data_IF_002405678124
#
_entry.id   IF_002405678124
#
_cell.length_a   1.000
_cell.length_b   1.000
_cell.length_c   1.000
_cell.angle_alpha   90.00
_cell.angle_beta   90.00
_cell.angle_gamma   90.00
#
_symmetry.space_group_name_H-M   'P 1'
#
loop_
_entity.id
_entity.type
_entity.pdbx_description
1 polymer ?
#
# COMPACT_ATOMS: atom_id res chain seq x y z
N UNK A 1 2.79 -44.08 -15.13
CA UNK A 1 3.28 -43.22 -15.82
C UNK A 1 2.49 -41.99 -15.13
N UNK A 2 1.78 -41.78 -14.19
CA UNK A 2 1.18 -40.72 -13.44
C UNK A 2 2.15 -40.29 -12.27
N UNK A 3 2.53 -40.71 -11.79
CA UNK A 3 3.61 -39.84 -10.58
C UNK A 3 4.54 -39.03 -11.26
N UNK A 4 4.80 -39.17 -12.41
CA UNK A 4 5.96 -38.37 -13.33
C UNK A 4 5.52 -37.06 -13.84
N UNK A 5 4.07 -36.91 -13.95
CA UNK A 5 3.37 -36.02 -14.85
C UNK A 5 2.77 -34.95 -13.77
N UNK A 6 2.67 -35.47 -12.52
CA UNK A 6 2.72 -35.12 -11.02
C UNK A 6 3.76 -34.05 -10.80
N UNK A 7 5.00 -34.77 -10.73
CA UNK A 7 6.14 -33.98 -9.88
C UNK A 7 6.12 -32.56 -10.93
N UNK A 8 6.31 -33.04 -12.47
CA UNK A 8 6.72 -31.91 -12.93
C UNK A 8 5.61 -30.63 -13.28
N UNK A 9 4.77 -31.19 -12.67
CA UNK A 9 3.46 -30.00 -12.38
C UNK A 9 3.62 -29.34 -11.16
N UNK A 10 4.34 -30.00 -10.36
CA UNK A 10 4.44 -29.57 -8.76
C UNK A 10 5.84 -28.59 -8.91
N UNK A 11 6.77 -29.09 -9.78
CA UNK A 11 7.76 -28.73 -9.82
C UNK A 11 8.00 -26.86 -10.79
N UNK A 12 7.04 -26.72 -11.90
CA UNK A 12 6.66 -26.28 -12.49
C UNK A 12 6.06 -24.82 -11.42
N UNK A 13 4.87 -25.44 -11.04
CA UNK A 13 4.28 -24.40 -10.08
C UNK A 13 4.73 -24.05 -9.09
N UNK A 14 5.68 -24.41 -8.01
CA UNK A 14 6.51 -23.84 -7.36
C UNK A 14 7.43 -22.80 -7.72
N UNK A 15 8.10 -23.10 -9.72
CA UNK A 15 9.40 -22.21 -9.76
C UNK A 15 8.44 -20.66 -10.64
N UNK A 16 7.52 -21.10 -11.07
CA UNK A 16 6.26 -20.04 -11.51
C UNK A 16 5.77 -19.40 -10.77
N UNK A 17 6.71 -19.28 -9.05
CA UNK A 17 5.87 -18.53 -7.52
C UNK A 17 7.30 -18.00 -7.23
N UNK A 18 8.32 -17.55 -8.14
CA UNK A 18 9.40 -17.32 -7.90
C UNK A 18 9.04 -15.47 -8.71
N UNK A 19 7.76 -15.27 -8.36
CA UNK A 19 7.81 -13.86 -8.55
C UNK A 19 8.59 -13.03 -8.39
N UNK A 20 9.59 -12.32 -9.32
CA UNK A 20 10.48 -11.25 -9.38
C UNK A 20 9.95 -10.56 -8.51
N UNK A 21 11.29 -10.72 -7.29
CA UNK A 21 11.15 -9.91 -6.55
C UNK A 21 11.64 -8.53 -6.64
N UNK A 22 11.70 -7.73 -7.70
CA UNK A 22 11.31 -6.75 -7.60
C UNK A 22 11.46 -5.99 -6.75
N UNK A 23 12.73 -5.54 -6.27
CA UNK A 23 12.98 -4.79 -4.92
C UNK A 23 11.59 -3.78 -4.98
N UNK A 24 10.84 -3.98 -3.87
CA UNK A 24 9.45 -2.67 -3.76
C UNK A 24 10.65 -1.82 -2.88
N UNK A 25 10.16 0.00 -3.73
CA UNK A 25 11.16 1.26 -2.90
C UNK A 25 10.63 0.99 -1.62
N UNK A 26 11.52 1.40 -0.74
CA UNK A 26 11.48 1.55 0.52
C UNK A 26 10.11 2.36 1.22
N UNK A 27 9.90 2.86 0.66
CA UNK A 27 8.69 4.00 0.93
C UNK A 27 7.39 2.81 1.18
N UNK A 28 7.50 1.33 0.73
CA UNK A 28 6.17 0.67 0.41
C UNK A 28 6.40 -0.70 1.85
N UNK A 29 7.71 -0.37 2.45
CA UNK A 29 7.91 -1.42 3.70
C UNK A 29 6.80 -1.90 4.64
N UNK A 30 6.24 -0.70 4.99
CA UNK A 30 5.19 -0.71 5.85
C UNK A 30 3.63 -1.26 5.51
N UNK A 31 4.03 -1.96 4.26
CA UNK A 31 2.39 -2.48 3.39
C UNK A 31 3.06 -3.74 3.68
N UNK A 32 4.25 -4.33 3.70
CA UNK A 32 4.64 -5.87 4.08
C UNK A 32 4.02 -6.86 5.22
N UNK A 33 3.58 -5.96 6.11
CA UNK A 33 2.54 -6.28 7.13
C UNK A 33 1.13 -6.88 6.59
N UNK A 34 0.75 -6.18 6.06
CA UNK A 34 -0.46 -6.55 4.91
C UNK A 34 -0.86 -7.66 3.87
N UNK A 35 -1.85 -8.24 4.21
CA UNK A 35 -1.77 -9.47 3.24
C UNK A 35 -1.71 -9.17 1.39
N UNK A 36 -1.09 -9.62 0.38
CA UNK A 36 -0.90 -9.06 -0.61
C UNK A 36 -1.61 -8.87 -1.55
N UNK A 37 -3.30 -9.01 -1.53
CA UNK A 37 -4.25 -8.46 -2.20
C UNK A 37 -4.48 -6.68 -1.54
N UNK A 38 -4.24 -6.49 -0.56
CA UNK A 38 -4.46 -5.65 0.33
C UNK A 38 -3.15 -4.66 -0.09
N UNK A 39 -2.36 -5.10 0.50
CA UNK A 39 -1.06 -3.98 -0.15
C UNK A 39 -1.00 -3.74 -1.64
N UNK A 40 -1.42 -4.67 -2.86
CA UNK A 40 -1.42 -4.00 -3.82
C UNK A 40 -2.70 -3.13 -3.99
N UNK A 41 -3.80 -3.33 -3.70
CA UNK A 41 -4.79 -2.25 -3.83
C UNK A 41 -4.27 -1.26 -3.09
N UNK A 42 -4.23 -1.53 -1.75
CA UNK A 42 -3.69 0.00 -0.77
C UNK A 42 -2.47 1.26 -1.89
N UNK A 43 -1.54 0.53 -2.01
CA UNK A 43 -0.36 1.36 -3.26
C UNK A 43 -1.34 1.75 -4.27
N UNK A 44 -2.14 0.76 -5.36
CA UNK A 44 -2.62 1.27 -6.05
C UNK A 44 -3.73 2.61 -6.07
N UNK A 45 -4.17 2.65 -4.81
CA UNK A 45 -5.38 3.50 -4.44
C UNK A 45 -4.42 4.94 -4.12
N UNK A 46 -3.08 4.62 -3.50
CA UNK A 46 -2.25 5.74 -3.12
C UNK A 46 -1.61 6.37 -4.54
N UNK A 47 -0.95 5.75 -5.08
CA UNK A 47 -0.79 5.98 -6.69
C UNK A 47 -1.84 7.06 -7.52
N UNK A 48 -2.53 5.87 -7.35
CA UNK A 48 -4.37 7.42 -8.37
C UNK A 48 -4.26 8.25 -7.76
N UNK A 49 -4.35 8.17 -6.57
CA UNK A 49 -4.77 9.72 -5.28
C UNK A 49 -3.43 10.86 -6.04
N UNK A 50 -2.56 10.14 -5.93
CA UNK A 50 -1.39 10.88 -5.68
C UNK A 50 -1.31 11.43 -7.91
N UNK A 51 -1.46 10.55 -8.93
CA UNK A 51 -1.88 10.84 -10.05
C UNK A 51 -2.98 12.19 -10.45
N UNK A 52 -3.74 11.76 -9.67
CA UNK A 52 -4.87 13.19 -9.52
C UNK A 52 -4.31 14.71 -9.91
N UNK A 53 -3.32 14.32 -8.74
CA UNK A 53 -2.29 15.44 -9.45
C UNK A 53 -1.30 16.04 -9.87
N UNK A 54 -1.53 16.91 -11.00
CA UNK A 54 -0.81 17.04 -12.01
C UNK A 54 1.10 17.83 -11.39
N UNK A 55 0.84 18.46 -10.61
CA UNK A 55 1.98 19.17 -9.67
C UNK A 55 2.45 17.85 -8.60
N UNK A 56 1.63 16.89 -7.68
CA UNK A 56 2.22 15.91 -7.29
C UNK A 56 2.08 14.60 -7.65
N UNK A 57 2.13 14.22 -8.70
CA UNK A 57 1.95 13.04 -9.22
C UNK A 57 2.55 11.49 -8.43
N UNK A 58 3.65 11.63 -7.87
CA UNK A 58 4.24 11.01 -7.28
C UNK A 58 3.79 10.43 -5.45
N UNK A 59 3.75 9.54 -5.40
CA UNK A 59 3.87 8.62 -3.80
C UNK A 59 5.08 8.91 -3.21
N UNK A 60 5.31 9.60 -2.18
CA UNK A 60 6.76 9.93 -1.66
C UNK A 60 7.13 9.15 -0.42
N UNK A 61 5.83 9.06 0.94
CA UNK A 61 6.59 8.46 2.02
C UNK A 61 5.05 7.78 2.09
N UNK A 62 4.62 6.59 2.73
CA UNK A 62 3.69 5.69 3.17
C UNK A 62 3.72 5.62 4.83
N UNK A 63 3.16 6.22 5.76
CA UNK A 63 3.35 5.92 7.04
C UNK A 63 1.83 5.73 7.80
N UNK A 64 1.88 4.01 7.78
CA UNK A 64 0.63 2.91 8.09
C UNK A 64 0.44 3.21 9.66
N UNK A 65 1.28 3.53 10.49
CA UNK A 65 1.34 3.83 11.62
C UNK A 65 0.52 5.23 11.97
N UNK A 66 0.39 6.06 10.83
CA UNK A 66 -0.10 7.71 11.09
C UNK A 66 -1.34 7.26 10.25
N UNK A 67 -1.60 6.50 9.85
CA UNK A 67 -2.47 6.15 7.92
C UNK A 67 -2.38 7.71 7.81
N UNK A 68 -1.52 7.51 6.50
CA UNK A 68 -0.94 8.80 6.61
C UNK A 68 0.26 8.70 5.05
N UNK A 69 -0.47 8.80 4.07
CA UNK A 69 0.69 8.95 3.26
C UNK A 69 0.84 10.51 1.97
N UNK A 70 1.94 10.41 1.10
CA UNK A 70 2.41 11.61 0.94
C UNK A 70 2.72 11.76 -0.28
N UNK A 71 1.71 12.96 -0.94
CA UNK A 71 2.45 12.68 -2.62
C UNK A 71 3.44 13.93 -2.93
N UNK A 72 3.72 14.19 -3.97
CA UNK A 72 4.75 15.31 -3.70
C UNK A 72 5.58 14.79 -5.41
N UNK A 73 6.69 15.81 -5.62
CA UNK A 73 7.53 15.96 -7.17
C UNK A 73 8.95 16.55 -6.51
N UNK A 74 9.89 16.13 -7.48
CA UNK A 74 11.12 16.88 -6.92
C UNK A 74 11.58 17.80 -8.41
N UNK A 75 11.75 19.34 -8.04
CA UNK A 75 12.16 19.68 -9.50
C UNK A 75 13.27 20.19 -9.01
N UNK A 76 14.60 20.07 -10.02
CA UNK A 76 15.58 20.49 -10.13
C UNK A 76 16.24 21.24 -11.58
N UNK A 77 16.27 22.25 -10.92
CA UNK A 77 16.46 23.13 -12.75
C UNK A 77 18.07 23.29 -13.10
N UNK A 78 18.89 22.93 -11.92
CA UNK A 78 20.54 23.37 -11.98
C UNK A 78 20.67 24.71 -11.28
N UNK A 79 19.97 25.57 -10.85
CA UNK A 79 19.79 26.97 -9.91
C UNK A 79 19.27 26.33 -8.78
N UNK A 80 17.77 25.74 -8.51
CA UNK A 80 17.13 25.75 -7.19
C UNK A 80 16.71 23.79 -7.57
N UNK A 81 16.87 23.47 -6.29
CA UNK A 81 16.54 22.76 -6.00
C UNK A 81 15.38 22.35 -4.94
N UNK A 82 14.49 21.44 -5.34
CA UNK A 82 13.11 21.73 -4.42
C UNK A 82 12.65 20.26 -4.40
N UNK A 83 11.44 19.59 -2.81
CA UNK A 83 10.78 18.38 -2.93
C UNK A 83 9.51 19.20 -2.60
N UNK A 84 8.26 19.39 -3.21
CA UNK A 84 7.06 19.71 -2.91
C UNK A 84 6.12 18.63 -2.77
N UNK A 85 5.12 18.66 -1.96
CA UNK A 85 4.25 17.48 -1.75
C UNK A 85 3.52 17.76 -0.82
N UNK A 86 2.27 17.14 -0.34
CA UNK A 86 1.20 17.16 0.27
C UNK A 86 0.89 15.62 1.18
N UNK A 87 0.53 16.01 2.17
CA UNK A 87 0.31 14.91 2.81
C UNK A 87 -1.62 14.57 2.94
N UNK A 88 -2.16 13.22 2.77
CA UNK A 88 -3.32 12.79 2.52
C UNK A 88 -3.45 11.74 3.97
N UNK A 89 -4.72 11.87 4.98
CA UNK A 89 -4.86 10.39 5.21
C UNK A 89 -6.13 9.43 4.76
N UNK A 90 -5.44 8.40 5.47
CA UNK A 90 -6.61 7.10 4.90
C UNK A 90 -7.45 7.03 5.58
N UNK A 91 -8.56 6.61 4.99
CA UNK A 91 -9.81 6.43 5.65
C UNK A 91 -9.94 5.26 6.63
N UNK A 92 -11.02 5.79 7.54
CA UNK A 92 -11.39 4.95 8.63
C UNK A 92 -11.93 3.92 8.32
N UNK A 93 -11.41 2.53 8.87
CA UNK A 93 -11.69 1.47 8.28
C UNK A 93 -10.32 0.49 7.04
N UNK A 94 -9.58 1.51 6.05
CA UNK A 94 -8.39 1.08 6.00
C UNK A 94 -7.35 0.06 6.73
N UNK A 95 -7.13 -1.13 5.79
CA UNK A 95 -6.34 -2.20 6.84
C UNK A 95 -4.96 -1.49 6.92
N UNK A 96 -4.27 -1.11 8.25
CA UNK A 96 -3.01 -0.33 7.97
C UNK A 96 -1.68 -1.67 9.16
N UNK A 97 -2.18 -3.08 9.23
CA UNK A 97 -1.78 -3.81 9.73
C UNK A 97 -2.37 -4.78 10.32
N UNK A 98 -1.81 -6.15 10.84
CA UNK A 98 -2.15 -7.83 11.06
C UNK A 98 -3.43 -7.25 12.08
N UNK A 99 -5.06 -7.30 11.61
CA UNK A 99 -6.34 -6.90 12.00
C UNK A 99 -6.13 -5.45 13.09
N UNK A 100 -5.53 -4.97 12.48
CA UNK A 100 -5.13 -3.01 12.64
C UNK A 100 -5.85 -2.19 11.59
N UNK A 101 -7.06 -1.55 11.76
CA UNK A 101 -7.09 -0.71 10.89
C UNK A 101 -6.94 0.66 11.00
N UNK A 102 -7.49 1.82 10.31
CA UNK A 102 -6.94 3.09 10.28
C UNK A 102 -8.19 3.64 10.66
N UNK A 103 -8.38 4.58 12.12
CA UNK A 103 -9.40 4.85 13.26
C UNK A 103 -8.79 6.07 13.49
N UNK A 104 -9.73 7.56 12.94
CA UNK A 104 -9.00 8.56 12.89
C UNK A 104 -7.50 9.46 12.97
N UNK A 105 -7.01 8.45 12.18
CA UNK A 105 -5.75 8.69 11.64
C UNK A 105 -4.34 8.35 12.02
N UNK A 106 -4.98 7.26 13.38
CA UNK A 106 -4.11 6.05 13.75
C UNK A 106 -4.41 4.89 13.58
N UNK A 107 -3.31 4.03 13.61
CA UNK A 107 -3.81 2.66 12.98
C UNK A 107 -4.00 1.94 14.34
N UNK A 108 -5.03 1.39 14.67
CA UNK A 108 -5.58 0.66 15.57
C UNK A 108 -6.26 -0.96 15.62
N UNK A 109 -5.83 -1.75 16.61
CA UNK A 109 -6.94 -2.85 16.55
C UNK A 109 -8.49 -2.50 15.81
N UNK A 110 -8.62 -3.52 15.20
CA UNK A 110 -10.14 -3.20 14.41
C UNK A 110 -11.26 -3.16 15.66
N UNK A 111 -11.09 -4.17 16.72
CA UNK A 111 -11.81 -4.83 17.90
C UNK A 111 -12.46 -2.86 18.59
N UNK A 112 -11.36 -1.89 18.15
CA UNK A 112 -11.43 -0.62 18.90
C UNK A 112 -12.78 0.23 17.78
N UNK A 113 -12.84 -0.09 16.81
CA UNK A 113 -13.61 0.67 15.79
C UNK A 113 -14.79 0.85 16.11
N UNK A 114 -15.60 2.05 16.33
CA UNK A 114 -17.05 2.13 16.86
C UNK A 114 -18.40 1.98 15.76
N UNK A 115 -18.76 1.42 16.11
CA UNK A 115 -20.00 0.28 15.50
C UNK A 115 -20.65 1.48 13.93
N UNK A 116 -20.65 2.68 14.62
CA UNK A 116 -21.04 3.94 13.53
C UNK A 116 -20.26 3.98 12.11
N UNK A 117 -18.47 3.91 12.85
CA UNK A 117 -17.84 4.00 11.34
C UNK A 117 -17.48 2.51 10.74
N UNK A 118 -17.82 1.62 11.21
CA UNK A 118 -18.09 0.65 10.60
C UNK A 118 -19.59 0.63 9.52
N UNK A 119 -20.73 1.40 9.73
CA UNK A 119 -21.81 1.61 8.84
C UNK A 119 -21.04 2.61 7.68
N UNK A 120 -19.98 3.28 7.45
CA UNK A 120 -19.84 4.25 6.86
C UNK A 120 -19.13 3.93 5.51
N UNK A 121 -18.46 3.27 5.84
CA UNK A 121 -17.65 2.08 4.80
C UNK A 121 -18.05 1.30 3.86
N UNK A 122 -19.62 0.72 4.02
CA UNK A 122 -20.01 0.23 3.27
C UNK A 122 -21.65 0.31 2.16
N UNK A 123 -21.26 1.85 1.69
CA UNK A 123 -21.83 2.74 1.00
C UNK A 123 -21.27 2.71 -0.86
#
# INVERSE_FOLDING_TARGET
MQLVLFIVIVTFTLLSCEVQSESIPDIYKELEALPPECQNNLKNQMERRCSEDPYQPRLREVKLSKCEFKCGDDHNNGRTMGTHGQSFFLKDGTPCGQNEVCIDGICTDRCSMPIVKMLKGRK
#
